data_IF_345268232348
#
_entry.id   IF_345268232348
#
_cell.length_a   1.000
_cell.length_b   1.000
_cell.length_c   1.000
_cell.angle_alpha   90.00
_cell.angle_beta   90.00
_cell.angle_gamma   90.00
#
_symmetry.space_group_name_H-M   'P 1'
#
loop_
_entity.id
_entity.type
_entity.pdbx_description
1 polymer ?
#
# COMPACT_ATOMS: atom_id res chain seq x y z
N UNK A 1 -1.06 24.59 24.05
CA UNK A 1 -1.22 24.02 22.86
C UNK A 1 -2.47 24.25 22.31
N UNK A 2 -3.22 25.23 22.07
CA UNK A 2 -4.65 25.72 21.33
C UNK A 2 -5.48 24.68 20.90
N UNK A 3 -6.32 24.32 20.63
CA UNK A 3 -7.21 23.46 19.51
C UNK A 3 -6.74 23.36 18.09
N UNK A 4 -6.69 24.81 17.82
CA UNK A 4 -6.19 25.28 16.75
C UNK A 4 -4.87 24.76 15.91
N UNK A 5 -3.75 24.87 17.02
CA UNK A 5 -2.88 24.23 16.90
C UNK A 5 -2.17 22.61 16.31
N UNK A 6 -3.14 22.04 17.48
CA UNK A 6 -3.20 20.83 17.03
C UNK A 6 -3.64 20.22 15.83
N UNK A 7 -4.57 21.01 15.18
CA UNK A 7 -5.97 20.55 14.15
C UNK A 7 -4.66 20.74 12.86
N UNK A 8 -3.75 22.09 13.03
CA UNK A 8 -3.05 22.19 11.75
C UNK A 8 -1.93 21.13 11.89
N UNK A 9 -1.54 20.96 13.10
CA UNK A 9 -0.28 19.73 12.96
C UNK A 9 -0.86 18.30 12.64
N UNK A 10 -1.90 17.89 12.92
CA UNK A 10 -2.36 16.20 12.47
C UNK A 10 -2.89 16.32 10.75
N UNK A 11 -3.39 18.06 10.32
CA UNK A 11 -2.89 17.94 8.95
C UNK A 11 -1.93 18.12 8.53
N UNK A 12 -1.17 18.38 8.72
CA UNK A 12 0.35 18.53 8.32
C UNK A 12 1.23 17.47 8.46
N UNK A 13 0.99 15.93 9.61
CA UNK A 13 1.12 14.81 9.82
C UNK A 13 0.39 13.96 8.53
N UNK A 14 -1.21 14.73 8.40
CA UNK A 14 -1.79 13.02 7.00
C UNK A 14 -1.06 13.99 5.94
N UNK A 15 -0.76 15.13 5.38
CA UNK A 15 -0.38 15.53 3.90
C UNK A 15 1.22 14.52 4.13
N UNK A 16 1.83 14.56 4.75
CA UNK A 16 3.46 13.88 4.66
C UNK A 16 2.99 12.34 4.84
N UNK A 17 2.53 11.77 5.43
CA UNK A 17 2.52 10.50 5.16
C UNK A 17 1.56 10.17 3.82
N UNK A 18 0.65 10.91 3.48
CA UNK A 18 -0.30 10.88 2.16
C UNK A 18 1.32 10.85 1.06
N UNK A 19 2.05 11.91 1.37
CA UNK A 19 2.78 12.09 0.23
C UNK A 19 4.08 11.01 0.24
N UNK A 20 4.70 10.52 1.27
CA UNK A 20 5.32 9.35 1.39
C UNK A 20 4.67 8.52 0.57
N UNK A 21 3.46 7.95 0.42
CA UNK A 21 2.97 6.82 0.15
C UNK A 21 2.79 6.98 -1.23
N UNK A 22 2.29 8.51 -1.68
CA UNK A 22 2.22 8.19 -3.12
C UNK A 22 3.90 8.63 -4.13
N UNK A 23 4.60 8.87 -3.25
CA UNK A 23 6.31 9.16 -3.25
C UNK A 23 6.48 7.73 -3.86
N UNK A 24 6.31 6.68 -2.75
CA UNK A 24 6.78 5.32 -2.60
C UNK A 24 6.38 4.89 -3.76
N UNK A 25 5.17 4.87 -3.89
CA UNK A 25 4.22 3.70 -4.50
C UNK A 25 4.85 4.29 -5.94
N UNK A 26 4.86 5.07 -6.58
CA UNK A 26 5.15 5.92 -8.29
C UNK A 26 6.49 5.98 -7.97
N UNK A 27 7.66 5.43 -6.94
CA UNK A 27 9.24 5.47 -7.40
C UNK A 27 9.30 4.09 -7.65
N UNK A 28 8.51 2.96 -7.16
CA UNK A 28 8.82 1.51 -7.72
C UNK A 28 8.44 1.44 -9.01
N UNK A 29 7.36 2.10 -9.84
CA UNK A 29 6.83 2.00 -11.21
C UNK A 29 8.13 2.13 -12.02
N UNK A 30 9.13 2.79 -12.19
CA UNK A 30 10.11 2.48 -12.86
C UNK A 30 10.41 1.21 -13.18
N UNK A 31 10.65 0.16 -12.01
CA UNK A 31 10.53 -1.01 -11.94
C UNK A 31 9.73 -1.73 -13.07
N UNK A 32 8.87 -1.24 -11.95
CA UNK A 32 7.25 -2.72 -12.76
C UNK A 32 6.74 -2.16 -14.13
N UNK A 33 6.54 -0.76 -14.20
CA UNK A 33 6.33 -0.61 -15.43
C UNK A 33 7.35 -1.40 -16.92
N UNK A 34 8.74 -0.66 -16.86
CA UNK A 34 9.58 -0.88 -17.35
C UNK A 34 9.56 -2.61 -17.83
N UNK A 35 9.04 -3.26 -16.56
CA UNK A 35 9.90 -4.56 -16.72
C UNK A 35 11.04 -5.13 -16.83
N UNK A 36 11.84 -4.33 -15.37
CA UNK A 36 13.09 -4.59 -14.60
C UNK A 36 12.80 -6.15 -13.69
N UNK A 37 14.55 -6.61 -14.63
CA UNK A 37 15.19 -8.11 -14.48
C UNK A 37 14.68 -8.64 -12.72
N UNK A 38 15.11 -7.58 -11.77
CA UNK A 38 14.67 -7.53 -10.79
C UNK A 38 13.01 -7.96 -10.34
N UNK A 39 12.32 -6.94 -10.63
CA UNK A 39 11.09 -6.99 -10.87
C UNK A 39 10.12 -8.43 -11.35
N UNK A 40 10.81 -8.71 -12.73
CA UNK A 40 10.67 -10.06 -13.26
C UNK A 40 10.78 -10.89 -12.48
N UNK A 41 12.19 -11.17 -12.35
CA UNK A 41 12.71 -12.50 -11.62
C UNK A 41 12.58 -13.00 -9.88
N UNK A 42 12.73 -11.30 -9.42
CA UNK A 42 12.70 -11.36 -7.61
C UNK A 42 11.50 -11.16 -7.68
N UNK A 43 10.12 -10.77 -8.27
CA UNK A 43 9.36 -10.45 -7.50
C UNK A 43 7.95 -11.26 -8.05
N UNK A 44 7.88 -11.12 -9.04
CA UNK A 44 6.38 -11.26 -10.05
C UNK A 44 6.32 -12.64 -10.92
N UNK A 45 7.85 -13.33 -11.61
CA UNK A 45 7.62 -14.71 -11.87
C UNK A 45 7.41 -15.57 -10.63
N UNK A 46 8.25 -15.47 -9.37
CA UNK A 46 7.79 -16.63 -8.18
C UNK A 46 5.93 -16.07 -8.01
N UNK A 47 5.55 -15.08 -8.03
CA UNK A 47 4.20 -14.96 -7.34
C UNK A 47 3.26 -15.75 -8.57
N UNK A 48 3.73 -15.61 -9.50
CA UNK A 48 3.21 -16.09 -10.85
C UNK A 48 2.74 -17.70 -10.94
N UNK A 49 4.40 -18.21 -10.13
CA UNK A 49 4.22 -19.73 -10.40
C UNK A 49 3.40 -19.77 -9.11
N UNK A 50 3.89 -19.27 -7.70
CA UNK A 50 2.81 -19.31 -6.79
C UNK A 50 1.28 -19.71 -6.73
N UNK A 51 0.88 -19.07 -7.54
CA UNK A 51 -0.45 -18.35 -7.67
C UNK A 51 -0.90 -19.36 -8.80
N UNK A 52 0.00 -20.26 -9.49
CA UNK A 52 -0.43 -21.30 -10.53
C UNK A 52 -1.12 -20.66 -11.75
N UNK A 53 -0.75 -19.27 -12.12
CA UNK A 53 -0.65 -18.49 -13.41
C UNK A 53 -0.33 -19.11 -14.29
N UNK A 54 -0.69 -19.19 -15.72
CA UNK A 54 0.11 -20.35 -17.03
C UNK A 54 0.68 -19.09 -17.94
N UNK A 55 0.10 -18.14 -17.66
CA UNK A 55 0.83 -17.18 -18.44
C UNK A 55 1.93 -16.46 -17.37
N UNK A 56 3.05 -15.58 -18.28
CA UNK A 56 4.43 -15.25 -17.64
C UNK A 56 3.89 -13.69 -17.19
N UNK A 57 4.75 -13.59 -16.20
CA UNK A 57 4.58 -12.88 -14.54
C UNK A 57 3.46 -11.53 -14.79
N UNK A 58 3.83 -10.90 -16.15
CA UNK A 58 3.42 -9.46 -16.70
C UNK A 58 2.24 -9.01 -16.48
N UNK A 59 0.78 -10.21 -16.55
CA UNK A 59 -0.50 -9.67 -15.86
C UNK A 59 -0.72 -9.04 -14.32
N UNK A 60 0.10 -9.91 -13.63
CA UNK A 60 0.35 -9.67 -12.33
C UNK A 60 1.11 -8.63 -11.91
N UNK A 61 2.15 -8.38 -12.49
CA UNK A 61 2.73 -7.05 -12.22
C UNK A 61 2.42 -5.64 -12.61
N UNK A 62 1.84 -5.88 -14.08
CA UNK A 62 1.19 -4.76 -14.38
C UNK A 62 -0.63 -4.15 -13.36
N UNK A 63 -0.64 -5.72 -13.37
CA UNK A 63 -2.43 -5.29 -12.44
C UNK A 63 -1.94 -4.92 -11.12
N UNK A 64 -0.59 -4.71 -10.19
CA UNK A 64 0.00 -4.42 -8.94
C UNK A 64 -0.03 -3.12 -9.51
N UNK A 65 1.26 -2.96 -10.58
CA UNK A 65 1.37 -1.33 -10.92
C UNK A 65 0.49 -0.68 -10.73
N UNK A 66 -1.04 -1.03 -11.78
CA UNK A 66 -2.31 -0.23 -11.32
C UNK A 66 -2.76 0.15 -10.82
N UNK A 67 -2.76 -0.62 -9.67
CA UNK A 67 -3.16 -0.32 -8.28
C UNK A 67 -2.77 0.61 -7.52
N UNK A 68 -1.30 0.27 -7.46
CA UNK A 68 -0.45 1.34 -6.67
C UNK A 68 -0.33 2.58 -7.29
N UNK A 69 -0.70 2.76 -8.58
CA UNK A 69 -0.55 4.45 -9.17
C UNK A 69 -2.17 4.67 -8.91
N UNK A 70 -3.37 3.85 -8.80
CA UNK A 70 -4.40 3.98 -8.15
C UNK A 70 -4.59 4.87 -7.08
N UNK A 71 -4.06 4.09 -5.78
CA UNK A 71 -3.38 4.02 -4.36
C UNK A 71 -3.13 5.53 -4.13
N UNK A 72 -1.56 5.79 -5.55
CA UNK A 72 -0.96 7.35 -5.15
C UNK A 72 -1.70 8.10 -5.48
N UNK A 73 -2.41 8.01 -6.19
CA UNK A 73 -3.47 8.75 -6.46
C UNK A 73 -4.65 9.81 -5.61
N UNK A 74 -5.22 8.34 -5.46
CA UNK A 74 -6.13 8.38 -4.53
C UNK A 74 -5.98 9.25 -3.05
N UNK A 75 -4.93 8.91 -2.75
CA UNK A 75 -4.34 9.24 -1.06
C UNK A 75 -3.89 10.70 -0.85
N UNK A 76 -3.75 11.15 -2.19
CA UNK A 76 -3.38 12.83 -2.50
C UNK A 76 -4.55 13.64 -2.54
N UNK A 77 -5.49 13.11 -2.92
CA UNK A 77 -7.24 13.79 -2.70
C UNK A 77 -7.68 14.08 -1.39
N UNK A 78 -8.09 14.98 -0.64
CA UNK A 78 -8.88 15.07 1.12
C UNK A 78 -10.07 14.04 1.20
N UNK A 79 -10.68 14.03 -0.10
CA UNK A 79 -12.03 13.65 -0.08
C UNK A 79 -11.73 11.66 -0.44
N UNK A 80 -10.65 11.50 -0.81
CA UNK A 80 -10.55 9.86 -0.97
C UNK A 80 -9.24 9.28 -0.60
N UNK A 81 -8.67 10.68 0.75
CA UNK A 81 -7.44 10.30 0.96
C UNK A 81 -7.34 8.82 1.97
N UNK A 82 -8.61 7.96 2.50
CA UNK A 82 -9.03 7.11 3.09
C UNK A 82 -8.99 5.83 2.46
N UNK A 83 -9.11 5.89 1.22
CA UNK A 83 -9.32 4.64 0.52
C UNK A 83 -8.31 4.53 -0.30
N UNK A 84 -7.24 5.87 -0.73
CA UNK A 84 -5.90 5.54 -0.80
C UNK A 84 -5.04 4.81 -0.45
N UNK A 85 -4.84 5.55 1.29
CA UNK A 85 -4.21 4.82 2.82
C UNK A 85 -4.81 3.28 2.49
N UNK A 86 -5.66 3.04 2.72
CA UNK A 86 -6.43 1.57 2.76
C UNK A 86 -5.74 1.12 1.54
N UNK A 87 -6.20 1.27 0.70
CA UNK A 87 -5.39 0.36 -0.61
C UNK A 87 -3.65 0.50 -0.32
N UNK A 88 -3.39 1.29 -0.01
CA UNK A 88 -1.36 1.34 0.02
C UNK A 88 -1.62 0.62 1.49
N UNK A 89 -2.24 0.31 2.41
CA UNK A 89 -2.23 -0.58 3.29
C UNK A 89 -2.49 -2.33 3.02
N UNK A 90 -2.99 -2.50 2.10
CA UNK A 90 -3.39 -3.77 1.93
C UNK A 90 -2.81 -4.11 0.73
N UNK A 91 -2.10 -3.50 -0.05
CA UNK A 91 -0.95 -3.62 -0.96
C UNK A 91 0.34 -3.98 -0.31
N UNK A 92 0.85 -3.03 0.78
CA UNK A 92 1.62 -3.56 1.66
C UNK A 92 1.66 -4.24 2.51
N UNK A 93 1.00 -4.64 2.67
CA UNK A 93 0.31 -6.02 3.48
C UNK A 93 0.30 -6.86 2.87
N UNK A 94 -0.02 -7.21 1.45
CA UNK A 94 0.20 -8.25 0.57
C UNK A 94 1.85 -8.08 0.61
N UNK A 95 2.44 -7.42 -0.18
CA UNK A 95 3.63 -7.35 0.12
C UNK A 95 4.90 -8.35 1.32
N UNK A 96 4.29 -7.73 2.13
CA UNK A 96 5.09 -8.47 3.74
C UNK A 96 4.62 -9.82 3.56
N UNK A 97 3.33 -9.98 3.63
CA UNK A 97 3.00 -11.47 3.54
C UNK A 97 3.78 -12.20 2.31
N UNK A 98 3.60 -11.97 1.03
CA UNK A 98 4.42 -12.33 -0.03
C UNK A 98 6.11 -12.67 0.42
N UNK A 99 6.23 -11.58 1.37
CA UNK A 99 8.40 -11.70 1.30
C UNK A 99 8.22 -12.85 2.42
N UNK A 100 7.20 -13.02 3.60
CA UNK A 100 7.78 -13.73 4.83
C UNK A 100 7.33 -15.03 4.54
N UNK A 101 5.97 -15.25 3.90
CA UNK A 101 5.25 -16.47 3.97
C UNK A 101 5.52 -16.96 2.66
N UNK A 102 5.18 -16.01 1.56
CA UNK A 102 5.47 -16.63 0.03
C UNK A 102 6.74 -16.77 -0.38
N UNK A 103 6.45 -16.93 -2.06
CA UNK A 103 7.70 -17.18 -2.81
C UNK A 103 8.76 -16.30 -2.44
N UNK A 104 8.73 -14.98 -2.41
CA UNK A 104 9.52 -14.17 -2.67
C UNK A 104 11.06 -14.11 -1.75
N UNK A 105 10.56 -13.77 -0.47
CA UNK A 105 11.85 -14.04 0.44
C UNK A 105 12.20 -12.87 1.11
N UNK A 106 12.72 -12.33 2.18
CA UNK A 106 13.02 -10.85 2.62
C UNK A 106 14.03 -10.52 1.90
N UNK A 107 14.78 -10.88 1.15
CA UNK A 107 16.20 -10.33 0.55
C UNK A 107 16.46 -10.97 -0.94
N UNK A 108 15.52 -10.76 -1.82
CA UNK A 108 15.49 -11.51 -3.06
C UNK A 108 16.63 -10.98 -4.21
N UNK A 109 16.98 -9.74 -3.52
CA UNK A 109 18.12 -9.29 -4.54
C UNK A 109 19.82 -9.39 -3.82
N UNK A 110 19.46 -10.07 -2.33
CA UNK A 110 20.93 -9.47 -1.55
C UNK A 110 21.42 -8.37 -1.20
N UNK A 111 20.66 -7.32 -1.20
CA UNK A 111 20.54 -6.09 -0.88
C UNK A 111 20.56 -5.57 0.70
N UNK A 112 20.11 -6.79 1.57
CA UNK A 112 19.76 -6.44 2.73
C UNK A 112 18.63 -6.07 2.94
N UNK A 113 17.72 -6.80 2.22
CA UNK A 113 15.95 -6.38 2.08
C UNK A 113 15.90 -4.82 2.11
N UNK A 114 16.18 -4.23 1.32
CA UNK A 114 15.43 -3.19 0.97
C UNK A 114 14.29 -2.96 0.25
N UNK A 115 13.85 -3.94 -0.43
CA UNK A 115 12.35 -3.72 -0.67
C UNK A 115 11.74 -4.15 0.48
N UNK A 116 12.10 -5.48 1.00
CA UNK A 116 11.39 -5.50 2.60
C UNK A 116 11.02 -4.17 3.36
N UNK A 117 11.84 -3.62 3.97
CA UNK A 117 12.04 -2.65 4.71
C UNK A 117 11.05 -1.61 4.67
N UNK A 118 11.34 -1.20 3.01
CA UNK A 118 10.48 0.01 2.30
C UNK A 118 9.29 -0.76 2.50
N UNK A 119 8.47 -1.84 2.44
CA UNK A 119 6.93 -2.05 2.35
C UNK A 119 6.70 -2.27 3.98
N UNK A 120 7.26 -2.46 4.78
CA UNK A 120 7.13 -2.44 6.02
C UNK A 120 7.02 -1.04 6.70
N UNK A 121 8.17 0.27 6.29
CA UNK A 121 8.08 1.78 6.72
C UNK A 121 6.44 1.92 5.90
N UNK A 122 6.16 1.51 4.79
CA UNK A 122 4.98 2.45 4.44
C UNK A 122 4.28 1.80 4.62
N UNK A 123 3.61 0.19 5.06
CA UNK A 123 2.71 0.03 5.65
C UNK A 123 2.33 0.52 7.07
N UNK A 124 3.20 0.73 7.72
CA UNK A 124 3.27 1.27 8.91
C UNK A 124 2.39 3.01 9.06
N UNK A 125 3.19 3.88 7.63
CA UNK A 125 3.17 5.07 7.42
C UNK A 125 1.39 5.34 6.94
N UNK A 126 0.85 4.22 6.19
CA UNK A 126 -0.23 3.87 5.70
C UNK A 126 -1.47 3.38 6.92
N UNK A 127 -1.01 2.35 7.86
CA UNK A 127 -1.81 2.36 8.98
C UNK A 127 -2.17 3.34 9.95
N UNK A 128 -0.92 4.79 10.20
CA UNK A 128 -1.14 5.55 10.86
C UNK A 128 -2.06 6.79 9.65
N UNK A 129 -1.86 6.45 8.68
CA UNK A 129 -2.93 7.87 8.07
C UNK A 129 -4.14 7.02 7.97
N UNK A 130 -4.59 5.95 8.36
CA UNK A 130 -6.07 5.44 8.00
C UNK A 130 -6.39 5.96 9.69
N UNK A 131 -5.34 5.20 10.51
CA UNK A 131 -5.93 6.02 12.21
C UNK A 131 -5.80 7.41 11.93
N UNK A 132 -5.49 7.97 11.59
CA UNK A 132 -6.00 9.28 11.50
C UNK A 132 -7.21 9.45 10.76
N UNK A 133 -7.64 8.73 10.04
CA UNK A 133 -8.88 9.11 9.01
C UNK A 133 -10.04 7.94 9.91
N UNK A 134 -9.71 7.47 11.17
CA UNK A 134 -10.64 6.34 11.32
C UNK A 134 -11.73 6.84 11.65
N UNK A 135 -12.37 7.97 12.19
CA UNK A 135 -13.76 8.91 12.29
C UNK A 135 -14.38 8.62 10.63
N UNK A 136 -14.07 8.76 9.70
CA UNK A 136 -14.26 8.39 8.22
C UNK A 136 -14.87 7.47 8.25
N UNK A 137 -13.57 6.30 8.18
CA UNK A 137 -13.40 5.02 8.24
C UNK A 137 -15.04 4.11 8.92
N UNK A 138 -14.81 4.67 10.10
CA UNK A 138 -16.13 4.60 11.38
C UNK A 138 -17.45 4.66 10.27
N UNK A 139 -17.70 6.26 10.33
CA UNK A 139 -18.69 6.52 9.45
C UNK A 139 -19.50 5.60 8.03
N UNK A 140 -18.80 5.49 7.53
CA UNK A 140 -18.46 4.06 6.50
C UNK A 140 -19.08 2.79 6.87
N UNK A 141 -18.32 2.45 7.72
CA UNK A 141 -19.01 0.99 8.32
C UNK A 141 -19.79 0.71 9.07
N UNK A 142 -20.63 2.19 9.79
CA UNK A 142 -21.98 2.19 10.09
C UNK A 142 -23.17 2.43 8.81
N UNK A 143 -22.33 3.05 7.72
CA UNK A 143 -23.62 3.36 6.61
C UNK A 143 -24.09 2.44 5.95
N UNK A 144 -23.01 1.39 5.85
CA UNK A 144 -22.79 0.27 4.96
C UNK A 144 -22.66 -1.23 5.48
N UNK A 145 -22.18 -1.45 6.73
CA UNK A 145 -21.72 -2.58 7.54
C UNK A 145 -23.57 -3.28 7.91
N UNK A 146 -23.10 -4.42 7.89
CA UNK A 146 -24.77 -5.19 8.56
C UNK A 146 -25.06 -4.65 9.52
N UNK A 147 -26.57 -4.27 9.82
CA UNK A 147 -26.94 -3.67 10.91
C UNK A 147 -26.64 -5.08 11.52
N UNK A 148 -25.81 -4.99 12.73
CA UNK A 148 -26.03 -6.29 13.77
C UNK A 148 -27.02 -4.99 14.53
N UNK A 149 -27.90 -5.92 14.21
CA UNK A 149 -29.15 -5.73 15.60
C UNK A 149 -28.99 -6.69 16.38
N UNK A 150 -28.33 -6.25 17.40
CA UNK A 150 -28.21 -6.93 18.67
C UNK A 150 -30.05 -7.32 19.26
N UNK A 151 -29.88 -8.14 19.26
CA UNK A 151 -31.58 -8.29 19.99
C UNK A 151 -31.22 -9.19 21.39
#
# INVERSE_FOLDING_TARGET
MTHLDRSRTLRLIAWACAAWIAWELLYYEQFKLTGNVGSIDGVFQPLANWFGIPAHEKPIRLGVAAIEIAASVLVLIPALRLWGALMALGLMGGAIFFHTVGPIGIDPYGDGGGLFKEACFTFAVAGLLTWLHRDELAGWLHRFGPRLRLA
#
